data_IF_091592984102
#
_entry.id   IF_091592984102
#
_cell.length_a   1.000
_cell.length_b   1.000
_cell.length_c   1.000
_cell.angle_alpha   90.00
_cell.angle_beta   90.00
_cell.angle_gamma   90.00
#
_symmetry.space_group_name_H-M   'P 1'
#
loop_
_entity.id
_entity.type
_entity.pdbx_description
1 polymer ?
#
# COMPACT_ATOMS: atom_id res chain seq x y z
N UNK A 1 14.02 12.97 13.83
CA UNK A 1 14.70 13.32 14.54
C UNK A 1 16.45 14.33 14.18
N UNK A 2 16.98 13.58 13.41
CA UNK A 2 18.37 14.41 13.03
C UNK A 2 18.01 15.89 11.98
N UNK A 3 16.46 15.31 11.27
CA UNK A 3 16.09 16.71 10.64
C UNK A 3 15.39 18.05 11.42
N UNK A 4 15.08 17.55 12.81
CA UNK A 4 14.88 18.27 13.78
C UNK A 4 15.88 19.25 14.06
N UNK A 5 16.91 18.22 15.22
CA UNK A 5 17.98 19.05 15.41
C UNK A 5 18.44 19.70 14.27
N UNK A 6 18.91 19.92 12.83
CA UNK A 6 19.36 20.37 11.27
C UNK A 6 17.94 21.49 11.19
N UNK A 7 17.36 21.81 11.48
CA UNK A 7 15.97 22.91 11.39
C UNK A 7 16.19 23.56 12.79
N UNK A 8 16.58 23.40 14.11
CA UNK A 8 16.58 24.54 15.09
C UNK A 8 18.31 24.23 15.54
N UNK A 9 18.76 23.96 15.40
CA UNK A 9 20.47 23.94 15.29
C UNK A 9 20.90 25.32 15.29
N UNK A 10 20.60 25.95 14.62
CA UNK A 10 20.77 27.66 14.63
C UNK A 10 20.38 29.01 15.82
N UNK A 11 19.30 28.21 16.32
CA UNK A 11 18.68 29.03 17.53
C UNK A 11 19.25 28.33 18.83
N UNK A 12 19.15 27.03 18.76
CA UNK A 12 19.57 26.22 19.74
C UNK A 12 20.48 25.17 19.68
N UNK A 13 21.61 25.37 21.16
CA UNK A 13 22.82 24.10 21.13
C UNK A 13 22.23 22.60 20.54
N UNK A 14 23.29 21.66 20.00
CA UNK A 14 22.77 20.66 19.50
C UNK A 14 22.57 19.73 21.04
N UNK A 15 23.32 20.08 22.08
CA UNK A 15 23.27 19.49 22.96
C UNK A 15 21.90 19.79 24.20
N UNK A 16 21.71 21.06 23.78
CA UNK A 16 20.30 21.43 24.82
C UNK A 16 19.32 20.63 23.98
N UNK A 17 19.54 20.56 22.38
CA UNK A 17 18.40 20.16 21.63
C UNK A 17 18.05 18.49 22.14
N UNK A 18 19.24 17.65 22.08
CA UNK A 18 19.02 16.35 22.44
C UNK A 18 18.91 16.21 23.65
N UNK A 19 19.30 16.60 24.72
CA UNK A 19 18.99 16.84 25.99
C UNK A 19 17.71 16.97 26.54
N UNK A 20 16.70 17.98 26.06
CA UNK A 20 15.15 18.04 26.23
C UNK A 20 14.62 17.01 25.26
N UNK A 21 15.09 16.63 24.06
CA UNK A 21 14.44 15.43 23.25
C UNK A 21 14.76 14.13 24.70
N UNK A 22 15.59 13.54 25.30
CA UNK A 22 15.66 12.73 25.45
C UNK A 22 15.11 12.44 27.04
N UNK A 23 14.87 14.07 27.32
CA UNK A 23 13.54 13.73 28.83
C UNK A 23 12.36 13.64 28.56
N UNK A 24 11.98 14.22 27.37
CA UNK A 24 10.53 14.25 26.90
C UNK A 24 9.81 13.28 25.67
N UNK A 25 10.22 12.53 25.23
CA UNK A 25 10.39 11.39 24.39
C UNK A 25 10.50 10.31 24.25
N UNK A 26 9.80 8.95 24.32
CA UNK A 26 9.91 7.92 25.00
C UNK A 26 10.62 7.07 23.38
N UNK A 27 11.68 6.44 24.22
CA UNK A 27 12.80 5.97 22.76
C UNK A 27 14.09 6.63 22.32
N UNK A 28 14.34 7.51 23.57
CA UNK A 28 15.66 8.66 22.93
C UNK A 28 17.09 7.81 23.75
N UNK A 29 18.12 7.23 22.84
CA UNK A 29 19.29 7.40 23.19
C UNK A 29 19.79 8.47 21.79
N UNK A 30 19.80 9.63 21.92
CA UNK A 30 19.68 10.63 21.17
C UNK A 30 21.54 11.58 21.65
N UNK A 31 22.31 11.46 21.36
CA UNK A 31 23.34 11.83 21.59
C UNK A 31 24.50 12.75 20.48
N UNK A 32 24.94 14.29 20.92
CA UNK A 32 25.28 15.18 20.39
C UNK A 32 26.56 14.17 19.23
N UNK A 33 27.52 13.41 20.01
CA UNK A 33 28.30 12.77 19.30
C UNK A 33 27.44 11.88 18.11
N UNK A 34 26.59 11.26 18.57
CA UNK A 34 25.59 10.17 17.69
C UNK A 34 25.62 11.34 16.49
N UNK A 35 24.77 12.53 17.09
CA UNK A 35 23.98 13.71 15.55
C UNK A 35 25.30 13.67 14.63
N UNK A 36 26.47 13.81 15.29
CA UNK A 36 27.45 14.50 14.37
C UNK A 36 28.13 13.68 13.67
N UNK A 37 27.80 12.15 14.49
CA UNK A 37 28.93 10.94 13.67
C UNK A 37 27.69 10.33 12.36
N UNK A 38 26.47 10.49 12.67
CA UNK A 38 25.42 10.60 11.44
C UNK A 38 25.49 11.55 10.53
N UNK A 39 26.24 12.28 10.94
CA UNK A 39 26.34 13.97 9.92
C UNK A 39 27.11 13.51 8.79
N UNK A 40 28.23 13.11 9.69
CA UNK A 40 29.82 12.42 8.88
C UNK A 40 29.87 11.15 8.26
N UNK A 41 29.04 10.38 8.83
CA UNK A 41 28.68 9.08 8.36
C UNK A 41 28.96 9.54 6.60
N UNK A 42 30.00 8.43 6.11
CA UNK A 42 29.78 7.80 5.01
C UNK A 42 29.10 7.03 4.42
N UNK A 43 28.32 7.12 2.73
CA UNK A 43 27.38 6.26 2.87
C UNK A 43 27.87 4.88 2.62
N UNK A 44 26.93 3.98 3.28
CA UNK A 44 27.57 2.75 3.71
C UNK A 44 27.97 2.14 1.98
N UNK A 45 28.60 1.31 1.88
CA UNK A 45 29.31 0.47 0.92
C UNK A 45 28.01 -0.46 -0.25
N UNK A 46 26.89 -0.41 0.72
CA UNK A 46 25.62 -0.79 0.11
C UNK A 46 24.79 -0.13 -0.68
N UNK A 47 24.92 0.79 -0.20
CA UNK A 47 23.74 1.93 -0.31
C UNK A 47 24.49 2.95 -1.67
N UNK A 48 26.34 2.46 -1.89
CA UNK A 48 26.61 2.94 -2.96
C UNK A 48 26.38 1.97 -4.49
N UNK A 49 26.60 0.70 -3.77
CA UNK A 49 25.83 -0.34 -4.87
C UNK A 49 24.79 -0.65 -5.41
N UNK A 50 23.81 0.06 -4.54
CA UNK A 50 22.26 0.15 -4.82
C UNK A 50 22.12 1.31 -5.54
N UNK A 51 22.72 2.65 -5.47
CA UNK A 51 22.67 3.52 -6.32
C UNK A 51 23.13 3.34 -7.70
N UNK A 52 24.14 2.42 -7.82
CA UNK A 52 24.37 2.39 -9.29
C UNK A 52 23.83 1.41 -9.90
N UNK A 53 23.05 0.27 -9.13
CA UNK A 53 22.02 -0.19 -9.62
C UNK A 53 20.63 -0.17 -10.08
N UNK A 54 20.66 0.97 -9.63
CA UNK A 54 19.14 1.82 -9.19
C UNK A 54 19.43 2.67 -10.97
N UNK A 55 20.54 3.40 -11.36
CA UNK A 55 20.37 3.80 -12.84
C UNK A 55 20.49 2.63 -14.16
N UNK A 56 21.40 1.77 -13.52
CA UNK A 56 21.23 0.38 -14.40
C UNK A 56 19.65 -0.17 -14.90
N UNK A 57 18.98 -0.18 -13.76
CA UNK A 57 16.92 -0.57 -14.02
C UNK A 57 17.08 0.16 -14.51
N UNK A 58 16.98 1.75 -14.20
CA UNK A 58 16.20 2.76 -14.64
C UNK A 58 16.27 2.61 -16.54
N UNK A 59 18.10 2.62 -16.93
CA UNK A 59 18.26 2.37 -18.64
C UNK A 59 17.87 1.32 -18.94
N UNK A 60 17.70 0.17 -18.42
CA UNK A 60 17.02 -1.11 -19.16
C UNK A 60 15.49 -0.33 -19.46
N UNK A 61 15.19 -0.24 -17.88
CA UNK A 61 12.85 0.11 -18.19
C UNK A 61 13.37 1.03 -19.04
N UNK A 62 13.87 1.92 -19.38
CA UNK A 62 13.39 2.74 -20.23
C UNK A 62 13.76 2.50 -21.78
N UNK A 63 14.78 1.41 -22.45
CA UNK A 63 15.05 0.52 -23.20
C UNK A 63 13.94 -0.60 -24.42
N UNK A 64 13.07 -0.94 -22.28
CA UNK A 64 12.64 -1.66 -22.84
C UNK A 64 11.01 -0.51 -22.58
N UNK A 65 10.69 -0.19 -22.90
CA UNK A 65 9.20 1.16 -23.20
C UNK A 65 8.67 1.12 -22.33
N UNK A 66 9.23 1.31 -20.79
CA UNK A 66 8.70 1.59 -19.43
C UNK A 66 7.31 0.23 -19.34
N UNK A 67 7.69 -0.77 -20.19
CA UNK A 67 6.70 -2.12 -20.11
C UNK A 67 7.64 -3.34 -18.68
N UNK A 68 8.77 -3.44 -18.53
CA UNK A 68 8.75 -4.46 -17.97
C UNK A 68 8.70 -4.22 -16.57
N UNK A 69 8.30 -5.22 -15.75
CA UNK A 69 7.86 -5.66 -14.14
C UNK A 69 9.20 -6.28 -13.47
N UNK A 70 9.10 -6.40 -12.37
CA UNK A 70 10.09 -7.13 -11.37
C UNK A 70 10.51 -7.96 -12.29
N UNK A 71 10.12 -8.95 -12.45
CA UNK A 71 10.54 -10.24 -13.26
C UNK A 71 11.31 -10.13 -14.95
N UNK A 72 10.53 -9.21 -15.39
CA UNK A 72 11.53 -8.94 -16.72
C UNK A 72 12.57 -8.62 -16.34
N UNK A 73 12.87 -7.16 -15.45
CA UNK A 73 13.92 -5.90 -15.36
C UNK A 73 14.94 -7.28 -15.02
N UNK A 74 14.27 -7.99 -13.39
CA UNK A 74 15.40 -9.31 -13.19
C UNK A 74 15.73 -10.23 -13.46
N UNK A 75 15.60 -10.30 -15.04
CA UNK A 75 16.39 -11.03 -16.08
C UNK A 75 17.06 -10.20 -17.09
N UNK A 76 16.78 -9.24 -17.18
CA UNK A 76 17.26 -8.54 -18.30
C UNK A 76 18.77 -7.68 -17.50
N UNK A 77 18.43 -7.56 -16.19
CA UNK A 77 19.57 -6.84 -15.36
C UNK A 77 20.89 -8.43 -15.49
N UNK A 78 20.41 -9.79 -15.01
CA UNK A 78 20.99 -11.08 -14.80
C UNK A 78 21.76 -10.92 -16.49
N UNK A 79 21.33 -10.94 -17.75
CA UNK A 79 21.38 -10.64 -19.06
C UNK A 79 22.82 -9.72 -19.23
N UNK A 80 22.71 -8.70 -18.32
CA UNK A 80 23.77 -7.44 -18.61
C UNK A 80 24.58 -8.14 -17.30
N UNK A 81 24.70 -8.94 -16.97
CA UNK A 81 25.75 -9.22 -16.39
C UNK A 81 26.08 -9.23 -14.73
N UNK A 82 24.83 -8.51 -14.36
CA UNK A 82 24.40 -7.94 -12.85
C UNK A 82 24.00 -8.84 -11.85
N UNK A 83 24.98 -9.15 -10.56
CA UNK A 83 24.51 -10.17 -9.46
C UNK A 83 23.24 -10.03 -8.82
N UNK A 84 22.13 -9.79 -9.05
CA UNK A 84 21.08 -9.44 -8.87
C UNK A 84 19.74 -10.02 -8.47
N UNK A 85 19.32 -10.34 -7.20
CA UNK A 85 18.26 -10.89 -6.58
C UNK A 85 16.90 -10.40 -6.67
N UNK A 86 15.74 -11.47 -7.19
CA UNK A 86 14.28 -10.64 -8.01
C UNK A 86 13.59 -9.80 -6.63
N UNK A 87 13.84 -10.05 -5.46
CA UNK A 87 13.26 -8.94 -4.41
C UNK A 87 14.21 -7.63 -4.09
N UNK A 88 15.69 -7.78 -4.79
CA UNK A 88 16.56 -7.15 -4.65
C UNK A 88 16.08 -5.98 -5.37
N UNK A 89 16.08 -6.37 -6.57
CA UNK A 89 15.22 -5.78 -8.04
C UNK A 89 13.83 -5.03 -7.67
N UNK A 90 12.78 -5.79 -6.98
CA UNK A 90 11.65 -4.84 -6.88
C UNK A 90 11.77 -3.99 -5.38
N UNK A 91 12.86 -4.37 -4.67
CA UNK A 91 13.52 -2.94 -4.04
C UNK A 91 13.75 -1.50 -4.64
N UNK A 92 14.98 -2.03 -5.22
CA UNK A 92 15.38 -1.00 -6.19
C UNK A 92 14.60 -0.36 -7.39
N UNK A 93 13.50 -1.00 -7.64
CA UNK A 93 12.15 -0.33 -8.48
C UNK A 93 11.40 0.49 -7.82
N UNK A 94 11.14 -0.19 -6.25
CA UNK A 94 10.16 0.72 -5.55
C UNK A 94 11.49 2.47 -5.13
N UNK A 95 12.46 2.10 -5.29
CA UNK A 95 13.52 2.91 -4.93
C UNK A 95 13.72 4.28 -5.87
N UNK A 96 13.58 3.71 -7.39
CA UNK A 96 13.79 4.60 -8.45
C UNK A 96 11.98 5.41 -8.49
N UNK A 97 10.97 4.66 -8.48
CA UNK A 97 9.86 5.05 -8.40
C UNK A 97 9.50 4.47 -9.81
N UNK A 98 9.68 3.22 -10.52
CA UNK A 98 9.30 2.65 -11.40
C UNK A 98 8.64 1.22 -11.49
N UNK A 99 7.84 1.50 -12.07
CA UNK A 99 6.63 -0.11 -12.22
C UNK A 99 6.24 -0.17 -13.25
N UNK A 100 6.42 -1.75 -13.51
CA UNK A 100 6.39 -2.36 -14.66
C UNK A 100 4.99 -2.01 -15.59
N UNK A 101 4.04 -2.19 -16.61
CA UNK A 101 3.13 -1.75 -17.11
C UNK A 101 2.11 -3.23 -16.92
N UNK A 102 1.09 -3.14 -16.49
CA UNK A 102 -0.05 -4.81 -16.12
C UNK A 102 -0.67 -3.83 -17.55
N UNK A 103 -1.31 -5.44 -18.45
CA UNK A 103 -2.25 -5.26 -19.23
C UNK A 103 -3.55 -5.25 -18.75
N UNK A 104 -4.20 -4.32 -19.04
CA UNK A 104 -5.56 -4.57 -18.34
C UNK A 104 -6.00 -3.26 -17.58
N UNK A 105 -7.31 -3.12 -17.32
CA UNK A 105 -7.96 -1.69 -16.21
C UNK A 105 -7.91 -2.63 -15.17
N UNK A 106 -7.45 -1.50 -13.89
CA UNK A 106 -8.00 -2.03 -12.22
C UNK A 106 -9.22 -2.04 -12.68
N UNK A 107 -9.98 -3.07 -11.95
CA UNK A 107 -11.24 -3.25 -11.85
C UNK A 107 -11.63 -1.91 -10.54
N UNK A 108 -12.81 -1.22 -11.51
CA UNK A 108 -12.93 0.46 -10.43
C UNK A 108 -14.50 -0.53 -9.62
N UNK A 109 -13.76 -0.97 -8.80
CA UNK A 109 -14.72 -1.72 -7.86
C UNK A 109 -16.01 -0.81 -7.33
N UNK A 110 -15.28 0.31 -6.93
CA UNK A 110 -16.11 1.18 -6.04
C UNK A 110 -15.91 2.43 -7.44
N UNK A 111 -17.24 3.22 -7.62
CA UNK A 111 -17.16 4.91 -7.64
C UNK A 111 -17.75 5.33 -6.81
N UNK A 112 -17.05 6.33 -6.05
CA UNK A 112 -17.56 6.82 -4.79
C UNK A 112 -18.74 7.89 -5.50
N UNK A 113 -20.29 7.95 -4.62
CA UNK A 113 -20.95 8.72 -5.05
C UNK A 113 -20.47 10.09 -4.64
N UNK A 114 -21.00 11.22 -6.01
CA UNK A 114 -20.24 12.48 -6.18
C UNK A 114 -21.12 13.32 -4.75
N UNK A 115 -22.51 12.99 -4.30
CA UNK A 115 -23.06 13.41 -3.33
C UNK A 115 -23.18 12.50 -2.12
N UNK A 116 -22.59 13.44 -1.20
CA UNK A 116 -22.50 13.04 0.42
C UNK A 116 -24.12 12.02 0.52
N UNK A 117 -23.62 10.79 0.80
CA UNK A 117 -25.01 9.74 1.50
C UNK A 117 -25.32 9.90 2.92
N UNK A 118 -27.04 10.35 2.57
CA UNK A 118 -27.65 11.06 3.41
C UNK A 118 -28.41 10.14 3.74
N UNK A 119 -28.05 8.62 3.91
CA UNK A 119 -28.65 7.65 4.52
C UNK A 119 -27.66 7.45 5.90
N UNK A 120 -29.26 7.17 6.95
CA UNK A 120 -28.50 7.15 8.30
C UNK A 120 -27.69 5.22 8.45
N UNK A 121 -26.80 5.99 8.82
CA UNK A 121 -25.43 4.35 9.40
C UNK A 121 -26.54 3.93 10.44
N UNK A 122 -27.65 3.00 10.71
CA UNK A 122 -28.06 2.57 11.54
C UNK A 122 -26.84 2.03 12.44
N UNK A 123 -26.04 0.99 11.59
CA UNK A 123 -25.28 -0.15 12.35
C UNK A 123 -24.15 0.96 12.71
N UNK A 124 -23.82 1.94 12.67
CA UNK A 124 -22.45 2.76 13.17
C UNK A 124 -20.99 1.45 12.65
N UNK A 125 -21.03 0.93 11.83
CA UNK A 125 -19.94 -0.08 11.35
C UNK A 125 -19.97 -0.67 12.37
N UNK A 126 -20.84 -1.05 13.25
CA UNK A 126 -21.04 -2.71 14.39
C UNK A 126 -21.72 -3.38 13.70
N UNK A 127 -20.72 -4.37 12.82
CA UNK A 127 -21.43 -5.50 12.48
C UNK A 127 -21.74 -6.61 12.98
N UNK A 128 -21.95 -6.14 14.75
CA UNK A 128 -22.21 -7.23 15.58
C UNK A 128 -23.47 -7.81 16.34
N UNK A 129 -23.81 -8.42 16.20
CA UNK A 129 -25.66 -9.17 17.00
C UNK A 129 -24.97 -9.97 18.26
N UNK A 130 -26.35 -9.33 19.38
CA UNK A 130 -26.36 -10.70 20.60
C UNK A 130 -27.30 -11.52 20.36
N UNK A 131 -28.09 -11.52 18.88
CA UNK A 131 -29.19 -12.73 18.80
C UNK A 131 -30.00 -12.83 17.34
N UNK A 132 -30.26 -14.15 16.89
CA UNK A 132 -30.42 -14.51 15.55
C UNK A 132 -31.22 -13.44 14.73
N UNK A 133 -31.35 -13.32 13.83
CA UNK A 133 -32.24 -12.05 13.38
C UNK A 133 -32.50 -10.73 13.48
N UNK A 134 -31.30 -10.45 14.03
CA UNK A 134 -31.34 -8.82 14.55
C UNK A 134 -30.80 -8.17 13.73
N UNK A 135 -29.51 -8.43 13.12
CA UNK A 135 -28.98 -7.86 11.82
C UNK A 135 -28.30 -8.99 11.06
N UNK A 136 -29.34 -8.53 9.34
CA UNK A 136 -28.57 -9.14 8.21
C UNK A 136 -27.82 -8.13 7.15
N UNK A 137 -26.65 -8.61 6.79
CA UNK A 137 -25.90 -8.12 5.68
C UNK A 137 -26.00 -8.72 4.64
N UNK A 138 -26.58 -7.67 3.37
CA UNK A 138 -26.66 -8.75 2.21
C UNK A 138 -24.81 -8.01 1.37
N UNK A 139 -24.68 -9.48 0.35
CA UNK A 139 -23.59 -8.80 -0.32
C UNK A 139 -23.88 -9.61 -1.50
N UNK A 140 -23.79 -8.78 -2.31
CA UNK A 140 -24.13 -9.10 -3.76
C UNK A 140 -22.30 -9.68 -4.66
N UNK A 141 -22.90 -10.49 -5.61
CA UNK A 141 -21.42 -11.45 -5.86
C UNK A 141 -21.75 -11.58 -7.28
N UNK A 142 -20.58 -11.55 -7.99
CA UNK A 142 -20.85 -12.16 -9.34
C UNK A 142 -19.84 -12.96 -9.87
N UNK A 143 -21.50 -14.21 -10.80
CA UNK A 143 -20.93 -15.54 -10.73
C UNK A 143 -20.91 -15.86 -12.22
N UNK A 144 -19.70 -15.79 -12.52
CA UNK A 144 -18.61 -16.04 -14.43
C UNK A 144 -19.79 -17.36 -14.39
N UNK A 145 -20.85 -17.74 -15.67
CA UNK A 145 -21.09 -19.00 -15.86
C UNK A 145 -20.39 -19.00 -17.44
N UNK A 146 -20.76 -19.84 -18.44
CA UNK A 146 -20.41 -20.43 -20.15
C UNK A 146 -21.75 -18.92 -20.42
N UNK A 147 -22.20 -18.53 -20.20
CA UNK A 147 -23.47 -18.04 -21.26
C UNK A 147 -23.25 -16.50 -20.80
N UNK A 148 -22.31 -16.11 -20.10
CA UNK A 148 -22.30 -14.52 -19.12
C UNK A 148 -21.82 -15.04 -17.74
N UNK A 149 -22.18 -13.57 -17.27
CA UNK A 149 -22.49 -13.20 -15.44
C UNK A 149 -24.20 -13.55 -15.14
N UNK A 150 -24.00 -14.25 -14.29
CA UNK A 150 -24.78 -14.61 -13.13
C UNK A 150 -24.51 -13.20 -11.66
N UNK A 151 -25.91 -12.56 -11.04
CA UNK A 151 -25.81 -11.79 -10.32
C UNK A 151 -26.15 -12.38 -8.96
N UNK A 152 -25.70 -12.74 -7.84
CA UNK A 152 -25.95 -13.51 -6.91
C UNK A 152 -26.44 -12.16 -6.37
N UNK A 153 -27.64 -12.14 -5.05
CA UNK A 153 -27.53 -11.86 -4.06
C UNK A 153 -27.68 -12.66 -2.73
N UNK A 154 -26.69 -12.60 -1.55
CA UNK A 154 -26.63 -13.26 -0.24
C UNK A 154 -27.55 -12.30 0.70
N UNK A 155 -28.13 -12.92 1.90
CA UNK A 155 -28.36 -12.53 2.70
C UNK A 155 -28.29 -13.13 4.07
N UNK A 156 -27.27 -12.56 4.58
CA UNK A 156 -26.86 -13.80 5.66
C UNK A 156 -27.06 -12.93 7.15
N UNK A 157 -27.53 -13.53 7.92
CA UNK A 157 -27.38 -13.31 9.23
C UNK A 157 -26.03 -13.26 10.41
N UNK A 158 -25.91 -11.87 10.98
CA UNK A 158 -24.61 -11.57 11.51
C UNK A 158 -23.94 -12.33 12.80
N UNK A 159 -25.12 -12.85 13.43
CA UNK A 159 -24.99 -13.63 14.52
C UNK A 159 -24.76 -15.07 13.92
N UNK A 160 -25.46 -15.78 13.59
CA UNK A 160 -25.60 -17.31 13.32
C UNK A 160 -24.97 -17.72 11.82
N UNK A 161 -24.13 -16.81 10.91
CA UNK A 161 -23.42 -16.74 9.83
C UNK A 161 -24.08 -17.52 9.08
N UNK A 162 -25.85 -17.77 9.00
CA UNK A 162 -26.63 -18.24 7.94
C UNK A 162 -26.70 -17.77 7.01
N UNK A 163 -27.07 -18.18 5.72
CA UNK A 163 -27.53 -17.95 4.41
C UNK A 163 -29.27 -17.38 4.81
N UNK A 164 -29.93 -16.46 5.03
CA UNK A 164 -31.58 -16.80 5.40
C UNK A 164 -31.79 -16.15 3.64
N UNK A 165 -31.55 -15.90 3.14
CA UNK A 165 -31.76 -15.98 1.57
C UNK A 165 -30.91 -15.35 0.46
N UNK A 166 -31.21 -16.25 -0.62
CA UNK A 166 -30.01 -15.79 -1.62
C UNK A 166 -31.33 -15.45 -2.88
N UNK A 167 -31.06 -14.66 -3.73
CA UNK A 167 -31.64 -14.30 -5.41
C UNK A 167 -30.61 -14.04 -6.16
N UNK A 168 -31.03 -14.42 -7.39
CA UNK A 168 -30.22 -14.32 -8.89
C UNK A 168 -30.79 -13.47 -10.02
N UNK A 169 -30.22 -13.27 -10.62
CA UNK A 169 -30.59 -12.26 -11.68
C UNK A 169 -29.24 -12.84 -13.20
N UNK A 170 -29.87 -13.21 -13.95
CA UNK A 170 -29.17 -12.44 -15.60
C UNK A 170 -29.18 -10.72 -15.94
N UNK A 171 -30.00 -10.28 -15.45
CA UNK A 171 -30.05 -8.54 -15.64
C UNK A 171 -29.48 -7.85 -14.39
N UNK A 172 -28.45 -6.94 -14.58
CA UNK A 172 -28.02 -5.92 -13.62
C UNK A 172 -29.29 -5.23 -12.78
N UNK A 173 -28.83 -5.15 -11.30
CA UNK A 173 -29.59 -4.52 -10.47
C UNK A 173 -30.20 -3.31 -10.73
N UNK A 174 -31.47 -2.62 -11.45
CA UNK A 174 -31.81 -1.35 -11.20
C UNK A 174 -31.90 -0.84 -9.99
N UNK A 175 -31.56 0.07 -9.65
CA UNK A 175 -31.46 1.11 -8.58
C UNK A 175 -32.66 1.04 -7.44
N UNK A 176 -32.80 0.41 -6.49
CA UNK A 176 -34.12 0.63 -5.90
C UNK A 176 -33.84 2.00 -5.71
N UNK A 177 -35.48 2.59 -6.26
CA UNK A 177 -35.45 4.30 -5.27
C UNK A 177 -35.72 4.31 -3.77
#
# INVERSE_FOLDING_TARGET
MIAFIDQYRDCFSVECICRVMNEHMVGGFLTPRGYRAAKTRKVCARRLRDAVLVEEIVKIFDQNYRVYGIRKIWRAMRRAGFAIGREQTGRLMRLAGICGARRGRRPVTTRPSKVPDARPNLVNRQCRADRPNRLWVADITYVRTVSGFVYTAFVTDVYSRKIVGWARSTMPLRRCR
#
